data_IF_417311012547
#
_entry.id   IF_417311012547
#
_cell.length_a   1.000
_cell.length_b   1.000
_cell.length_c   1.000
_cell.angle_alpha   90.00
_cell.angle_beta   90.00
_cell.angle_gamma   90.00
#
_symmetry.space_group_name_H-M   'P 1'
#
loop_
_entity.id
_entity.type
_entity.pdbx_description
1 polymer ?
#
# COMPACT_ATOMS: atom_id res chain seq x y z
N UNK A 1 -4.59 17.57 25.90
CA UNK A 1 -5.00 18.16 24.10
C UNK A 1 -6.27 17.37 23.85
N UNK A 2 -7.35 17.97 23.87
CA UNK A 2 -8.49 17.10 22.96
C UNK A 2 -8.43 15.80 22.97
N UNK A 3 -7.21 15.62 21.57
CA UNK A 3 -7.02 14.10 20.99
C UNK A 3 -6.91 12.96 22.23
N UNK A 4 -5.80 13.47 22.87
CA UNK A 4 -5.46 12.69 24.48
C UNK A 4 -6.30 12.30 25.15
N UNK A 5 -7.58 12.80 25.14
CA UNK A 5 -8.68 12.53 26.31
C UNK A 5 -9.38 11.82 25.45
N UNK A 6 -9.62 12.12 24.54
CA UNK A 6 -10.79 11.03 23.33
C UNK A 6 -10.00 9.64 23.15
N UNK A 7 -8.44 9.49 23.46
CA UNK A 7 -7.91 8.04 23.00
C UNK A 7 -8.10 7.33 24.74
N UNK A 8 -7.50 8.47 25.10
CA UNK A 8 -7.83 7.85 26.74
C UNK A 8 -8.76 7.23 27.37
N UNK A 9 -9.95 7.45 27.07
CA UNK A 9 -11.59 7.06 27.14
C UNK A 9 -11.45 5.92 26.57
N UNK A 10 -10.94 5.81 24.94
CA UNK A 10 -11.30 4.40 24.34
C UNK A 10 -10.51 3.49 25.00
N UNK A 11 -9.53 3.67 25.21
CA UNK A 11 -8.42 2.90 25.86
C UNK A 11 -9.13 1.88 27.42
N UNK A 12 -10.18 2.45 28.20
CA UNK A 12 -10.71 1.85 29.40
C UNK A 12 -11.83 0.92 28.97
N UNK A 13 -12.30 1.11 26.97
CA UNK A 13 -13.74 -0.30 27.13
C UNK A 13 -12.89 -1.00 25.72
N UNK A 14 -11.61 -0.92 25.70
CA UNK A 14 -11.44 -2.13 24.65
C UNK A 14 -9.92 -2.78 25.04
N UNK A 15 -9.30 -4.28 24.78
CA UNK A 15 -8.66 -4.80 25.15
C UNK A 15 -7.90 -4.71 23.45
N UNK A 16 -8.41 -4.22 22.69
CA UNK A 16 -7.88 -4.00 21.08
C UNK A 16 -8.50 -3.03 20.37
N UNK A 17 -7.78 -2.21 20.28
CA UNK A 17 -8.21 -0.96 19.03
C UNK A 17 -7.35 -0.86 17.60
N UNK A 18 -7.97 -0.93 16.55
CA UNK A 18 -7.93 -1.39 15.33
C UNK A 18 -7.90 0.52 14.88
N UNK A 19 -6.81 1.01 14.32
CA UNK A 19 -6.71 2.27 13.68
C UNK A 19 -6.50 2.43 12.30
N UNK A 20 -7.44 3.38 11.44
CA UNK A 20 -7.15 3.19 10.24
C UNK A 20 -6.96 4.80 10.10
N UNK A 21 -6.37 5.06 9.06
CA UNK A 21 -5.73 6.85 9.06
C UNK A 21 -4.62 6.69 7.89
N UNK A 22 -4.86 6.79 6.74
CA UNK A 22 -3.87 6.30 5.31
C UNK A 22 -4.38 7.56 4.18
N UNK A 23 -5.15 8.44 4.90
CA UNK A 23 -5.33 10.01 3.66
C UNK A 23 -4.48 10.72 3.32
N UNK A 24 -3.95 11.18 4.45
CA UNK A 24 -2.74 12.30 4.69
C UNK A 24 -1.12 11.46 4.82
N UNK A 25 -0.07 11.56 4.17
CA UNK A 25 1.24 11.37 4.29
C UNK A 25 1.72 12.31 5.12
N UNK A 26 2.54 11.50 6.25
CA UNK A 26 3.31 12.08 7.25
C UNK A 26 2.28 12.14 8.25
N UNK A 27 1.26 11.76 8.25
CA UNK A 27 -0.20 11.94 9.53
C UNK A 27 -0.92 10.66 10.25
N UNK A 28 -0.99 9.69 9.45
CA UNK A 28 -1.49 8.16 10.01
C UNK A 28 -0.73 7.64 10.53
N UNK A 29 0.47 7.63 10.14
CA UNK A 29 1.58 6.79 10.81
C UNK A 29 1.89 7.63 12.76
N UNK A 30 2.40 8.77 12.06
CA UNK A 30 2.45 9.80 13.34
C UNK A 30 1.52 9.65 14.51
N UNK A 31 -0.14 9.98 13.90
CA UNK A 31 -1.02 9.65 15.01
C UNK A 31 -1.05 8.51 15.87
N UNK A 32 -1.03 7.66 15.36
CA UNK A 32 -0.65 5.83 15.82
C UNK A 32 0.25 5.79 17.06
N UNK A 33 1.83 6.30 16.27
CA UNK A 33 2.86 6.79 17.35
C UNK A 33 2.39 7.39 18.93
N UNK A 34 1.84 8.42 18.01
CA UNK A 34 1.14 9.28 19.73
C UNK A 34 -0.31 8.66 20.40
N UNK A 35 -0.83 7.75 19.60
CA UNK A 35 -1.67 7.18 20.40
C UNK A 35 -1.06 6.11 21.38
N UNK A 36 -0.32 5.62 20.57
CA UNK A 36 1.03 4.38 21.22
C UNK A 36 1.48 4.84 22.50
N UNK A 37 2.18 6.04 22.31
CA UNK A 37 2.43 6.82 23.41
C UNK A 37 1.53 7.34 24.71
N UNK A 38 0.55 7.62 24.08
CA UNK A 38 -0.51 7.80 25.10
C UNK A 38 -1.12 6.74 26.14
N UNK A 39 -1.08 5.80 24.98
CA UNK A 39 -1.58 3.94 25.76
C UNK A 39 -0.30 4.09 26.95
N UNK A 40 1.29 4.38 26.53
CA UNK A 40 1.68 3.66 27.67
C UNK A 40 2.51 4.50 28.58
N UNK A 41 1.94 6.33 28.68
CA UNK A 41 2.53 6.75 29.14
C UNK A 41 0.84 6.26 30.72
N UNK A 42 -0.75 6.67 29.82
CA UNK A 42 -1.35 6.04 31.00
C UNK A 42 -1.35 4.69 31.68
N UNK A 43 -0.87 4.10 30.92
CA UNK A 43 -0.58 2.59 31.73
C UNK A 43 0.75 2.63 32.90
N UNK A 44 1.41 3.42 32.23
CA UNK A 44 2.64 3.82 33.37
C UNK A 44 2.24 4.32 34.96
N UNK A 45 1.42 5.28 34.36
CA UNK A 45 0.82 6.48 35.33
C UNK A 45 -0.55 5.84 36.32
N UNK A 46 -0.49 4.36 36.14
CA UNK A 46 -1.65 3.48 36.88
C UNK A 46 -3.36 4.48 36.42
N UNK A 47 -3.11 4.92 35.38
CA UNK A 47 -4.60 5.21 34.95
C UNK A 47 -5.13 4.24 34.29
N UNK A 48 -4.58 3.09 33.02
CA UNK A 48 -5.44 2.12 32.78
C UNK A 48 -4.68 1.14 33.22
N UNK A 49 -6.02 0.25 33.71
CA UNK A 49 -5.53 -0.95 34.47
C UNK A 49 -4.99 -1.96 33.67
N UNK A 50 -4.91 -1.97 32.24
CA UNK A 50 -4.14 -2.87 31.28
C UNK A 50 -4.26 -1.70 30.13
N UNK A 51 -2.82 -2.46 29.20
CA UNK A 51 -2.46 -1.40 27.70
C UNK A 51 -3.20 -2.53 26.92
N UNK A 52 -4.69 -1.76 26.16
CA UNK A 52 -4.62 -2.36 24.55
C UNK A 52 -3.55 -2.81 23.64
N UNK A 53 -3.89 -3.53 22.89
CA UNK A 53 -3.03 -3.37 21.83
C UNK A 53 -3.53 -3.14 20.82
N UNK A 54 -2.60 -2.14 19.98
CA UNK A 54 -3.22 -1.31 18.93
C UNK A 54 -2.87 -1.95 18.08
N UNK A 55 -3.85 -2.24 16.58
CA UNK A 55 -3.30 -2.98 15.49
C UNK A 55 -3.59 -1.67 14.35
N UNK A 56 -2.68 -1.63 13.54
CA UNK A 56 -2.52 -1.14 12.17
C UNK A 56 -3.37 -1.49 11.02
N UNK A 57 -4.61 -1.21 11.09
CA UNK A 57 -5.35 -1.39 10.19
C UNK A 57 -4.80 -0.56 8.52
N UNK A 58 -4.53 0.05 8.41
CA UNK A 58 -4.04 0.90 7.49
C UNK A 58 -3.67 2.36 8.11
N UNK A 59 -1.96 2.75 7.67
CA UNK A 59 -2.09 4.21 7.64
C UNK A 59 -1.49 4.46 6.64
N UNK A 60 -0.30 5.84 6.33
CA UNK A 60 -0.23 6.22 5.31
C UNK A 60 0.97 5.46 4.91
N UNK A 61 2.16 5.10 5.64
CA UNK A 61 3.13 4.11 5.24
C UNK A 61 2.51 2.63 4.82
N UNK A 62 1.81 2.25 5.34
CA UNK A 62 2.07 0.38 5.05
C UNK A 62 0.09 0.31 5.47
N UNK A 63 -0.11 -0.87 5.09
CA UNK A 63 -1.67 -1.64 4.94
C UNK A 63 -1.07 -3.03 5.54
N UNK A 64 -0.54 -2.72 6.62
CA UNK A 64 -0.29 -4.90 7.07
C UNK A 64 -1.13 -6.05 7.12
N UNK A 65 -2.65 -5.52 7.35
CA UNK A 65 -3.62 -6.37 7.52
C UNK A 65 -4.19 -6.63 5.93
N UNK A 66 -3.63 -5.81 5.01
CA UNK A 66 -4.11 -6.48 3.49
C UNK A 66 -2.64 -6.90 3.27
N UNK A 67 -1.85 -6.57 3.44
CA UNK A 67 -0.28 -7.41 3.06
C UNK A 67 -0.35 -8.57 3.45
N UNK A 68 -0.71 -8.83 4.94
CA UNK A 68 -0.67 -10.47 5.27
C UNK A 68 -1.66 -11.42 5.39
N UNK A 69 -2.86 -10.69 4.80
CA UNK A 69 -3.67 -11.10 4.12
C UNK A 69 -3.41 -12.16 2.27
N UNK A 70 -2.74 -11.20 1.54
CA UNK A 70 -2.44 -11.37 0.51
C UNK A 70 -1.15 -12.51 1.07
N UNK A 71 -0.20 -11.99 1.45
CA UNK A 71 1.30 -13.03 2.03
C UNK A 71 0.16 -14.39 2.76
N UNK A 72 -0.33 -14.89 3.57
CA UNK A 72 -1.12 -15.80 3.74
C UNK A 72 -1.77 -16.53 2.26
N UNK A 73 -2.38 -15.93 1.49
CA UNK A 73 -2.89 -16.36 0.49
C UNK A 73 -1.91 -16.90 -0.44
N UNK A 74 -0.99 -16.17 -0.67
CA UNK A 74 0.53 -16.93 -1.73
C UNK A 74 1.20 -18.16 -1.12
N UNK A 75 1.19 -17.64 0.55
CA UNK A 75 1.75 -19.09 0.97
C UNK A 75 1.06 -20.62 0.56
N UNK A 76 -0.84 -20.48 0.66
CA UNK A 76 -1.34 -21.47 0.98
C UNK A 76 -1.54 -22.16 -0.99
N UNK A 77 -1.07 -20.89 -1.66
CA UNK A 77 -0.99 -21.57 -3.46
C UNK A 77 -0.02 -21.89 -3.81
N UNK A 78 1.32 -21.01 -3.22
CA UNK A 78 2.53 -22.12 -3.70
C UNK A 78 2.89 -23.17 -2.73
N UNK A 79 1.75 -23.42 -1.47
CA UNK A 79 2.09 -24.56 -0.84
C UNK A 79 3.15 -24.84 0.60
N UNK A 80 3.31 -23.78 0.72
CA UNK A 80 4.65 -23.22 1.64
C UNK A 80 5.27 -22.08 1.66
N UNK A 81 5.82 -21.65 2.77
CA UNK A 81 6.63 -20.27 2.67
C UNK A 81 7.92 -20.43 2.05
N UNK A 82 8.44 -21.71 1.84
CA UNK A 82 9.74 -22.15 2.19
C UNK A 82 9.61 -22.18 0.49
N UNK A 83 8.66 -22.44 -0.54
CA UNK A 83 8.60 -22.07 -1.47
C UNK A 83 8.59 -20.79 -2.12
N UNK A 84 8.53 -19.63 -1.15
CA UNK A 84 8.12 -17.76 -1.61
C UNK A 84 10.02 -17.87 -2.40
N UNK A 85 10.50 -18.39 -2.10
CA UNK A 85 12.20 -17.76 -2.62
C UNK A 85 12.32 -17.54 -3.73
N UNK A 86 12.83 -16.56 -4.21
CA UNK A 86 12.66 -16.51 -5.59
C UNK A 86 11.56 -16.04 -6.47
N UNK A 87 10.27 -16.19 -6.12
CA UNK A 87 9.25 -15.52 -7.03
C UNK A 87 9.18 -14.26 -7.27
N UNK A 88 9.12 -14.18 -8.64
CA UNK A 88 8.73 -13.20 -9.20
C UNK A 88 7.52 -12.20 -8.91
N UNK A 89 7.60 -10.95 -8.21
CA UNK A 89 6.96 -10.33 -7.80
C UNK A 89 6.58 -8.91 -8.97
N UNK A 90 5.61 -8.50 -9.54
CA UNK A 90 5.11 -7.57 -10.67
C UNK A 90 4.48 -6.87 -9.31
N UNK A 91 5.25 -6.14 -8.78
CA UNK A 91 3.90 -4.27 -8.18
C UNK A 91 4.27 -3.87 -9.32
N UNK A 92 2.84 -3.17 -9.71
CA UNK A 92 2.73 -2.36 -10.83
C UNK A 92 1.41 -1.03 -10.57
N UNK A 93 1.75 -0.02 -10.92
CA UNK A 93 1.25 1.10 -11.10
C UNK A 93 0.02 0.56 -12.10
N UNK A 94 -1.39 1.04 -11.94
CA UNK A 94 -2.27 0.65 -13.05
C UNK A 94 -3.20 2.02 -12.95
N UNK A 95 -3.61 2.37 -14.40
CA UNK A 95 -4.78 2.90 -14.42
C UNK A 95 -5.84 3.09 -14.08
N UNK A 96 -5.90 4.55 -13.01
CA UNK A 96 -7.62 4.77 -12.58
C UNK A 96 -8.16 6.18 -13.01
N UNK A 97 -9.50 5.95 -13.11
CA UNK A 97 -9.59 7.75 -13.24
C UNK A 97 -9.93 8.57 -11.94
N UNK A 98 -9.06 7.75 -10.67
CA UNK A 98 -9.51 8.34 -9.43
C UNK A 98 -7.77 8.79 -9.15
N UNK A 99 -7.36 9.73 -8.70
CA UNK A 99 -6.04 10.33 -8.15
C UNK A 99 -5.77 9.67 -6.90
N UNK A 100 -7.03 10.03 -5.87
CA UNK A 100 -6.87 10.11 -4.72
C UNK A 100 -5.99 8.64 -3.54
N UNK A 101 -5.76 7.78 -4.78
CA UNK A 101 -5.16 6.53 -3.68
C UNK A 101 -4.21 6.21 -3.29
N UNK A 102 -3.92 5.87 -1.69
CA UNK A 102 -3.07 5.73 -0.75
C UNK A 102 -1.73 4.75 -1.64
N UNK A 103 -0.86 5.18 -0.88
CA UNK A 103 0.69 4.66 -1.38
C UNK A 103 0.78 3.03 -0.37
N UNK A 104 0.03 3.12 0.88
CA UNK A 104 0.66 2.08 1.72
C UNK A 104 0.50 0.95 1.14
N UNK A 105 -0.35 0.44 0.00
CA UNK A 105 -0.72 -0.78 -0.54
C UNK A 105 1.06 -1.27 -1.58
N UNK A 106 1.21 -0.24 -2.51
CA UNK A 106 2.43 -0.85 -2.89
C UNK A 106 3.55 -0.69 -2.26
N UNK A 107 3.50 -0.22 -0.77
CA UNK A 107 4.83 0.40 -0.10
C UNK A 107 4.73 -1.41 0.74
N UNK A 108 3.73 -1.76 1.56
CA UNK A 108 3.25 -2.73 2.36
C UNK A 108 3.24 -4.19 1.64
N UNK A 109 3.37 -3.65 0.20
CA UNK A 109 3.65 -5.65 -0.74
C UNK A 109 4.91 -5.53 -0.59
N UNK A 110 5.94 -4.37 -1.00
CA UNK A 110 7.22 -4.20 -1.72
C UNK A 110 8.13 -4.76 -0.17
N UNK A 111 7.85 -3.83 0.99
CA UNK A 111 8.05 -3.80 2.39
C UNK A 111 8.61 -5.39 2.68
N UNK A 112 6.76 -6.21 2.66
CA UNK A 112 6.54 -7.45 3.28
C UNK A 112 7.74 -8.39 2.45
N UNK A 113 7.12 -8.30 0.71
CA UNK A 113 7.25 -9.50 0.34
C UNK A 113 9.10 -9.63 0.02
N UNK A 114 9.62 -8.51 -0.22
CA UNK A 114 10.93 -9.15 0.08
C UNK A 114 11.62 -9.24 1.51
N UNK A 115 10.85 -9.61 2.55
CA UNK A 115 11.31 -10.23 3.53
C UNK A 115 11.57 -11.74 3.47
N UNK A 116 10.13 -12.07 2.59
CA UNK A 116 10.53 -13.29 2.31
C UNK A 116 11.32 -14.14 1.06
N UNK A 117 12.22 -13.48 0.57
CA UNK A 117 13.27 -13.60 -0.18
C UNK A 117 12.53 -13.81 -2.20
N UNK A 118 11.11 -12.76 -2.08
CA UNK A 118 10.69 -12.78 -3.42
C UNK A 118 11.35 -12.06 -4.31
N UNK A 119 11.77 -11.95 -5.32
CA UNK A 119 11.95 -10.94 -6.21
C UNK A 119 10.98 -10.14 -6.89
N UNK A 120 10.82 -9.23 -6.24
CA UNK A 120 10.42 -7.47 -6.58
C UNK A 120 10.62 -6.69 -7.26
N UNK A 121 9.80 -6.14 -8.29
CA UNK A 121 10.06 -5.36 -9.29
C UNK A 121 9.21 -4.21 -8.94
N UNK A 122 8.91 -3.15 -8.69
CA UNK A 122 8.48 -2.21 -8.86
C UNK A 122 8.00 -1.61 -10.14
N UNK A 123 7.41 -1.29 -10.56
CA UNK A 123 6.72 -1.06 -11.87
C UNK A 123 5.93 0.37 -11.79
N UNK A 124 6.53 1.66 -12.41
CA UNK A 124 5.32 2.92 -12.17
C UNK A 124 5.90 3.72 -13.65
N UNK A 125 4.83 5.07 -14.17
CA UNK A 125 5.61 5.58 -14.95
C UNK A 125 5.96 6.72 -13.91
N UNK A 126 6.86 7.42 -15.13
CA UNK A 126 7.44 8.72 -14.19
C UNK A 126 6.95 9.53 -13.72
N UNK A 127 7.69 9.71 -12.31
CA UNK A 127 6.93 11.25 -11.40
C UNK A 127 6.22 10.15 -10.58
N UNK A 128 5.49 9.06 -10.35
CA UNK A 128 4.96 8.20 -9.47
C UNK A 128 5.46 7.34 -8.60
N UNK A 129 6.38 7.95 -8.17
CA UNK A 129 7.58 6.97 -6.98
C UNK A 129 6.76 7.27 -5.79
N UNK A 130 6.94 6.32 -5.11
CA UNK A 130 6.30 5.66 -3.46
C UNK A 130 7.45 6.87 -2.45
N UNK A 131 7.39 6.22 -1.39
CA UNK A 131 8.18 7.11 -0.25
C UNK A 131 9.37 6.02 -0.39
N UNK A 132 10.75 7.17 -0.30
CA UNK A 132 11.97 6.62 -0.86
C UNK A 132 12.73 5.66 0.52
N UNK A 133 12.26 6.07 1.28
CA UNK A 133 12.62 5.09 2.90
C UNK A 133 11.95 3.41 2.82
N UNK A 134 10.69 3.71 2.26
CA UNK A 134 10.42 2.13 2.17
C UNK A 134 11.08 1.62 0.95
N UNK A 135 11.27 2.19 -0.02
CA UNK A 135 12.13 1.33 -1.38
C UNK A 135 13.51 0.99 -0.58
N UNK A 136 14.18 1.95 0.38
CA UNK A 136 15.34 1.80 0.86
C UNK A 136 15.38 0.35 1.94
N UNK A 137 14.03 0.22 3.01
CA UNK A 137 13.66 -1.11 3.81
C UNK A 137 13.70 -1.81 2.82
N UNK A 138 12.75 -2.46 1.34
CA UNK A 138 12.75 -3.13 0.52
C UNK A 138 13.96 -3.72 0.11
N UNK A 139 15.30 -2.93 -0.56
CA UNK A 139 16.35 -3.38 -0.74
C UNK A 139 16.83 -3.95 0.63
N UNK A 140 17.15 -3.27 1.52
CA UNK A 140 17.86 -3.97 2.94
C UNK A 140 17.25 -5.25 2.81
N UNK A 141 15.68 -5.80 3.00
CA UNK A 141 15.00 -7.17 2.99
C UNK A 141 15.33 -7.90 2.38
N UNK A 142 15.78 -7.46 1.04
CA UNK A 142 15.83 -8.11 -0.22
C UNK A 142 17.35 -9.01 -0.25
N UNK A 143 18.28 -8.23 0.17
CA UNK A 143 19.65 -8.36 0.87
C UNK A 143 19.93 -8.98 1.71
N UNK A 144 19.13 -9.25 2.85
CA UNK A 144 19.22 -9.96 4.04
C UNK A 144 18.56 -11.49 3.46
N UNK A 145 17.82 -11.77 2.39
CA UNK A 145 16.83 -12.92 2.34
C UNK A 145 16.92 -13.56 1.25
N UNK A 146 17.86 -12.61 0.58
CA UNK A 146 18.61 -13.84 -0.79
C UNK A 146 17.65 -13.41 -2.13
N UNK A 147 16.86 -12.39 -1.79
CA UNK A 147 15.74 -12.25 -2.67
C UNK A 147 16.42 -10.48 -3.78
N UNK A 148 15.24 -10.08 -4.11
CA UNK A 148 16.06 -9.26 -4.89
C UNK A 148 14.65 -7.95 -4.91
N UNK A 149 15.08 -5.91 -5.28
CA UNK A 149 13.80 -5.33 -5.36
C UNK A 149 14.73 -4.85 -6.22
N UNK A 150 14.11 -4.22 -7.40
CA UNK A 150 14.27 -3.46 -8.66
C UNK A 150 13.37 -2.51 -8.67
N UNK A 151 13.48 -1.10 -9.76
CA UNK A 151 12.32 -0.40 -10.06
C UNK A 151 12.44 -0.51 -11.75
N UNK A 152 11.36 -0.45 -12.63
CA UNK A 152 11.62 0.18 -13.70
C UNK A 152 10.26 0.95 -13.79
N UNK A 153 10.12 2.16 -15.51
CA UNK A 153 9.12 2.65 -15.75
C UNK A 153 8.61 1.85 -16.70
N UNK A 154 8.70 0.43 -17.08
CA UNK A 154 7.98 -0.56 -17.47
C UNK A 154 6.84 -1.55 -17.24
N UNK A 155 5.71 -1.68 -17.63
CA UNK A 155 4.70 -2.52 -16.88
C UNK A 155 5.57 -4.04 -17.37
N UNK A 156 5.13 -3.94 -18.83
CA UNK A 156 6.06 -5.22 -20.12
C UNK A 156 7.00 -5.81 -19.14
N UNK A 157 7.61 -5.09 -18.70
CA UNK A 157 9.54 -5.70 -18.45
C UNK A 157 9.49 -6.29 -16.97
N UNK A 158 8.20 -5.72 -16.28
CA UNK A 158 7.84 -6.02 -14.85
C UNK A 158 6.89 -7.56 -14.73
N UNK A 159 6.25 -7.40 -15.86
CA UNK A 159 5.58 -8.63 -16.27
C UNK A 159 5.90 -9.83 -16.31
N UNK A 160 7.43 -9.77 -16.96
CA UNK A 160 7.63 -10.80 -18.11
C UNK A 160 8.53 -12.00 -17.18
N UNK A 161 7.67 -12.79 -17.03
CA UNK A 161 8.10 -14.33 -15.94
C UNK A 161 7.92 -14.14 -14.50
N UNK A 162 6.75 -13.17 -14.40
CA UNK A 162 6.23 -13.36 -13.15
C UNK A 162 5.67 -13.91 -12.61
N UNK A 163 5.57 -14.86 -11.64
CA UNK A 163 4.73 -15.51 -10.88
C UNK A 163 3.58 -14.99 -10.08
N UNK A 164 3.48 -13.84 -9.91
CA UNK A 164 2.37 -13.29 -9.32
C UNK A 164 2.41 -11.55 -10.09
N UNK A 165 1.50 -11.08 -10.11
CA UNK A 165 0.96 -9.62 -10.25
C UNK A 165 0.01 -8.86 -9.45
N UNK A 166 0.60 -7.50 -9.12
CA UNK A 166 -0.02 -6.49 -8.65
C UNK A 166 -0.83 -5.07 -9.41
N UNK A 167 -1.43 -5.20 -10.20
CA UNK A 167 -1.58 -4.08 -10.98
C UNK A 167 -2.71 -3.20 -9.79
N UNK A 168 -2.01 -1.92 -9.51
CA UNK A 168 -2.54 -1.16 -8.38
C UNK A 168 -2.72 1.05 -8.87
N UNK A 169 -3.64 1.13 -8.83
CA UNK A 169 -3.57 2.77 -9.08
C UNK A 169 -2.92 3.22 -7.64
N UNK A 170 -1.76 4.33 -7.47
CA UNK A 170 -1.99 5.16 -6.67
C UNK A 170 -0.85 6.20 -6.41
N UNK A 171 -1.54 7.69 -5.84
CA UNK A 171 -0.86 8.49 -5.98
C UNK A 171 0.32 9.17 -5.94
N UNK A 172 1.34 9.80 -6.85
CA UNK A 172 2.69 10.26 -6.87
C UNK A 172 2.83 10.62 -5.32
N UNK A 173 4.39 10.23 -4.43
CA UNK A 173 4.59 10.49 -3.29
C UNK A 173 3.96 12.28 -3.30
N UNK A 174 4.88 12.51 -3.91
CA UNK A 174 5.00 14.31 -3.88
C UNK A 174 3.98 14.67 -4.60
N UNK A 175 3.31 14.39 -4.77
CA UNK A 175 1.98 15.21 -4.82
C UNK A 175 0.62 14.84 -3.86
N UNK A 176 1.32 13.50 -3.07
CA UNK A 176 0.84 13.22 -1.61
C UNK A 176 0.84 14.48 -0.52
N UNK A 177 2.31 14.53 -0.55
CA UNK A 177 3.11 15.45 0.75
C UNK A 177 2.80 17.09 0.13
N UNK A 178 2.52 17.56 -1.34
CA UNK A 178 1.70 18.69 -1.61
C UNK A 178 -0.07 18.82 -0.79
N UNK A 179 -0.29 17.91 -0.89
CA UNK A 179 -1.72 17.77 -0.80
C UNK A 179 -1.89 17.75 0.99
N UNK A 180 -1.21 17.03 1.51
CA UNK A 180 -1.06 17.35 3.34
C UNK A 180 -0.47 18.51 3.40
N UNK A 181 0.07 19.27 3.08
CA UNK A 181 0.52 21.02 3.37
C UNK A 181 -0.64 21.61 2.89
N UNK A 182 -1.42 21.52 2.17
CA UNK A 182 -2.52 22.32 1.37
C UNK A 182 -3.53 21.82 2.61
N UNK A 183 -4.13 20.80 2.62
CA UNK A 183 -4.44 20.53 3.96
C UNK A 183 -4.60 21.17 5.33
N UNK A 184 -3.51 20.70 6.04
CA UNK A 184 -2.85 21.38 7.15
C UNK A 184 -3.04 23.33 6.81
N UNK A 185 -3.48 23.97 6.11
CA UNK A 185 -3.47 25.13 5.36
C UNK A 185 -5.27 25.72 5.19
N UNK A 186 -5.95 24.50 5.32
CA UNK A 186 -7.07 24.94 4.43
C UNK A 186 -7.19 24.78 3.75
N UNK A 187 -6.43 24.97 3.04
CA UNK A 187 -6.57 25.48 1.48
C UNK A 187 -7.26 24.37 0.49
N UNK A 188 -8.20 24.77 0.51
CA UNK A 188 -9.24 23.56 -0.35
C UNK A 188 -9.30 24.41 -1.55
N UNK A 189 -9.35 25.19 -1.90
CA UNK A 189 -9.12 25.92 -3.47
C UNK A 189 -7.68 24.94 -4.54
N UNK A 190 -6.77 24.98 -3.33
CA UNK A 190 -5.29 24.27 -3.75
C UNK A 190 -5.34 23.05 -4.19
N UNK A 191 -6.53 22.38 -2.84
CA UNK A 191 -7.03 21.08 -3.16
C UNK A 191 -7.17 20.54 -4.34
N UNK A 192 -8.55 21.64 -4.59
CA UNK A 192 -9.13 21.00 -6.25
C UNK A 192 -7.99 21.05 -7.37
N UNK A 193 -7.48 21.93 -7.41
CA UNK A 193 -6.56 22.43 -8.77
C UNK A 193 -5.57 21.38 -8.57
N UNK A 194 -4.95 20.74 -7.23
CA UNK A 194 -3.88 19.65 -7.61
C UNK A 194 -4.82 18.27 -7.90
N UNK A 195 -6.09 18.31 -7.55
CA UNK A 195 -6.80 16.96 -7.73
C UNK A 195 -7.10 17.40 -9.68
N UNK A 196 -7.48 18.59 -10.11
CA UNK A 196 -7.62 18.12 -11.34
C UNK A 196 -6.38 18.24 -12.22
N UNK A 197 -4.55 18.75 -11.51
CA UNK A 197 -3.92 18.72 -12.51
C UNK A 197 -3.00 16.65 -12.56
N UNK A 198 -3.29 16.06 -11.07
CA UNK A 198 -3.00 14.77 -11.11
C UNK A 198 -4.51 13.41 -11.91
N UNK A 199 -5.43 14.29 -12.18
CA UNK A 199 -6.17 13.30 -12.88
C UNK A 199 -6.03 13.66 -14.94
N UNK A 200 -5.33 14.69 -14.92
CA UNK A 200 -4.66 15.21 -16.03
C UNK A 200 -3.49 14.22 -16.22
N UNK A 201 -2.93 13.96 -15.25
CA UNK A 201 -1.58 13.52 -15.76
C UNK A 201 -2.16 11.99 -15.23
N UNK A 202 -2.67 11.65 -14.87
CA UNK A 202 -3.12 10.11 -14.55
C UNK A 202 -3.63 9.68 -16.66
N UNK A 203 -4.21 10.22 -16.77
CA UNK A 203 -5.21 10.50 -18.10
C UNK A 203 -3.97 10.38 -19.38
N UNK A 204 -2.59 10.63 -18.72
CA UNK A 204 -1.42 10.45 -20.38
C UNK A 204 -1.39 8.89 -20.02
N UNK A 205 -1.54 8.10 -19.09
CA UNK A 205 -0.90 7.06 -18.67
C UNK A 205 -1.83 5.68 -18.67
N UNK A 206 -3.05 5.76 -19.72
CA UNK A 206 -4.01 4.82 -19.51
C UNK A 206 -3.48 3.19 -20.12
N UNK A 207 -2.53 3.75 -20.93
CA UNK A 207 -1.71 2.22 -21.42
C UNK A 207 -1.11 1.31 -20.56
N UNK A 208 -1.09 1.85 -19.01
CA UNK A 208 -0.77 1.03 -17.87
C UNK A 208 -1.94 0.29 -17.19
N UNK A 209 -2.32 -0.69 -18.20
CA UNK A 209 -3.58 -1.45 -17.98
C UNK A 209 -3.31 -2.68 -18.18
N UNK A 210 -3.32 -4.33 -16.53
CA UNK A 210 -3.37 -5.16 -16.91
C UNK A 210 -4.44 -5.87 -18.01
N UNK A 211 -4.19 -6.26 -19.24
CA UNK A 211 -4.79 -6.70 -20.06
C UNK A 211 -4.44 -8.06 -20.47
N UNK A 212 -5.22 -9.07 -20.84
CA UNK A 212 -4.68 -10.71 -21.48
C UNK A 212 -3.55 -10.36 -22.25
N UNK A 213 -3.35 -9.48 -23.17
CA UNK A 213 -2.11 -9.48 -23.80
C UNK A 213 -0.78 -9.26 -22.84
N UNK A 214 -1.46 -8.85 -21.76
CA UNK A 214 -0.14 -8.56 -20.53
C UNK A 214 0.06 -9.64 -19.30
N UNK A 215 -0.82 -10.26 -19.06
CA UNK A 215 -1.17 -11.42 -18.33
C UNK A 215 -0.16 -12.82 -19.32
N UNK A 216 0.23 -12.79 -20.51
CA UNK A 216 0.45 -13.69 -22.00
C UNK A 216 2.77 -13.57 -21.77
N UNK A 217 2.41 -11.98 -21.03
CA UNK A 217 3.79 -12.30 -20.46
C UNK A 217 4.49 -12.92 -18.98
N UNK A 218 3.38 -13.24 -18.21
CA UNK A 218 4.14 -13.79 -16.70
C UNK A 218 4.50 -15.16 -17.02
N UNK A 219 4.97 -15.78 -16.37
CA UNK A 219 5.34 -17.29 -16.01
C UNK A 219 4.09 -17.87 -16.94
N UNK A 220 4.29 -19.00 -17.81
CA UNK A 220 3.45 -19.56 -18.39
C UNK A 220 1.81 -19.16 -18.64
N UNK A 221 2.12 -17.53 -19.09
CA UNK A 221 0.60 -16.97 -18.88
C UNK A 221 -0.06 -17.29 -17.89
N UNK A 222 -0.23 -17.16 -16.37
CA UNK A 222 -0.79 -17.94 -15.28
C UNK A 222 -0.41 -17.40 -14.10
N UNK A 223 0.29 -15.98 -14.22
CA UNK A 223 0.68 -15.46 -12.89
C UNK A 223 -0.68 -15.74 -12.00
N UNK A 224 -0.57 -15.56 -11.03
CA UNK A 224 -1.36 -15.04 -9.77
C UNK A 224 -1.78 -13.79 -10.06
N UNK A 225 -2.65 -13.35 -9.93
CA UNK A 225 -3.22 -12.01 -10.09
C UNK A 225 -4.06 -11.28 -8.70
N UNK A 226 -3.28 -10.70 -7.91
CA UNK A 226 -3.90 -9.93 -6.40
C UNK A 226 -4.24 -8.46 -6.90
N UNK A 227 -5.11 -7.80 -6.71
CA UNK A 227 -5.95 -6.58 -5.89
C UNK A 227 -6.23 -6.58 -5.17
N UNK A 228 -6.15 -5.34 -4.24
CA UNK A 228 -6.36 -5.01 -2.74
C UNK A 228 -8.14 -4.08 -2.88
N UNK A 229 -8.63 -4.37 -3.54
CA UNK A 229 -10.19 -3.99 -4.12
C UNK A 229 -10.24 -2.41 -3.30
N UNK A 230 -11.35 -1.88 -4.27
CA UNK A 230 -12.39 -2.02 -4.53
C UNK A 230 -11.52 -2.18 -6.45
N UNK A 231 -12.06 -2.56 -7.25
CA UNK A 231 -11.70 -3.01 -8.35
C UNK A 231 -12.62 -2.80 -9.31
N UNK A 232 -12.27 -1.74 -10.44
CA UNK A 232 -13.33 -1.70 -11.57
C UNK A 232 -13.51 -3.27 -12.68
N UNK A 233 -14.31 -3.56 -12.30
CA UNK A 233 -14.67 -5.01 -13.36
C UNK A 233 -16.16 -4.68 -14.55
N UNK A 234 -16.30 -3.29 -14.33
CA UNK A 234 -17.57 -3.32 -15.53
C UNK A 234 -17.15 -3.94 -16.90
N UNK A 235 -18.36 -4.26 -17.06
CA UNK A 235 -18.34 -4.65 -18.65
C UNK A 235 -16.99 -6.06 -19.24
N UNK A 236 -16.84 -6.23 -17.68
CA UNK A 236 -15.84 -8.27 -17.80
C UNK A 236 -17.29 -8.88 -17.34
N UNK A 237 -16.91 -9.97 -16.17
CA UNK A 237 -17.72 -11.06 -16.48
C UNK A 237 -19.33 -10.57 -15.03
N UNK A 238 -19.49 -9.10 -14.40
CA UNK A 238 -20.43 -8.62 -14.20
C UNK A 238 -20.99 -7.61 -14.26
N UNK A 239 -21.67 -7.64 -15.37
CA UNK A 239 -22.65 -6.55 -16.31
C UNK A 239 -22.70 -5.39 -15.60
N UNK A 240 -23.45 -5.50 -14.60
CA UNK A 240 -23.63 -4.26 -13.53
C UNK A 240 -22.44 -4.08 -12.78
N UNK A 241 -21.18 -4.38 -12.96
CA UNK A 241 -19.84 -4.36 -11.93
C UNK A 241 -20.05 -4.13 -10.70
N UNK A 242 -20.65 -5.31 -10.53
CA UNK A 242 -20.80 -5.14 -8.52
C UNK A 242 -19.72 -6.62 -8.54
N UNK A 243 -19.20 -6.85 -7.47
CA UNK A 243 -18.46 -8.22 -7.20
C UNK A 243 -19.07 -8.40 -5.93
#
# INVERSE_FOLDING_TARGET
>A
SEMCIRDSMVSFMADVIGIRDDMFIGEGHKYQKTFIDALEEGYRDGILEQRPTLVNLQCDVDHPTQCMADMLHIIHYFGGVENLKGKKVAMTWAYSPSYGKPLSVPQGIIGLFTRFGMDVTLAHPEGYEVMPEVEEIAKKNAAATGGSFKKCNDMKEAFRDADIVYPKSWAPFKAMEERTKLYQKGDKAGIDALEKKLLAQNAEHKDWACTEEMMKLTKDGKALYLHCLPADISGLSCPEGEV
#
